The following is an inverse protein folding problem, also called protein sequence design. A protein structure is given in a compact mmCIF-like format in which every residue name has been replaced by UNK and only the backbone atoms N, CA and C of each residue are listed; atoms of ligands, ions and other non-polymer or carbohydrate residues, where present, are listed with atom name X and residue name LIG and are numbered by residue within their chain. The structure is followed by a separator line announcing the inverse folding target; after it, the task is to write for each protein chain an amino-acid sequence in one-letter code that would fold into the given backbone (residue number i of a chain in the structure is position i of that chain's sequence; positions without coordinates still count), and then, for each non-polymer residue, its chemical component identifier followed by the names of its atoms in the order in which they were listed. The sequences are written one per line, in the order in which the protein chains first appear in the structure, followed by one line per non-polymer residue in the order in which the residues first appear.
data_IF_399865618846
#
_entry.id   IF_399865618846
#
_cell.length_a   1.000
_cell.length_b   1.000
_cell.length_c   1.000
_cell.angle_alpha   90.00
_cell.angle_beta   90.00
_cell.angle_gamma   90.00
#
_symmetry.space_group_name_H-M   'P 1'
#
loop_
_entity.id
_entity.type
_entity.pdbx_description
1 polymer ?
#
# COMPACT_ATOMS: atom_id res chain seq x y z
N UNK A 1 -18.56 5.72 -2.48
CA UNK A 1 -18.57 5.65 -3.73
C UNK A 1 -17.00 5.53 -3.67
N UNK A 2 -16.56 4.94 -4.72
CA UNK A 2 -14.99 4.42 -4.41
C UNK A 2 -13.96 5.64 -5.18
N UNK A 3 -12.94 6.04 -4.08
CA UNK A 3 -12.20 6.67 -5.36
C UNK A 3 -11.02 5.75 -5.95
N UNK A 4 -10.12 6.20 -6.77
CA UNK A 4 -8.83 5.48 -7.56
C UNK A 4 -7.73 6.63 -7.33
N UNK A 5 -6.40 5.62 -7.05
CA UNK A 5 -5.65 6.74 -6.75
C UNK A 5 -4.41 5.69 -7.60
N UNK A 6 -3.62 6.61 -8.36
CA UNK A 6 -2.54 5.79 -9.30
C UNK A 6 -1.23 5.98 -8.41
N UNK A 7 -0.01 5.08 -8.51
CA UNK A 7 1.03 5.26 -8.00
C UNK A 7 2.50 4.58 -8.36
N UNK A 8 2.95 4.89 -8.85
CA UNK A 8 4.34 4.42 -9.63
C UNK A 8 5.79 3.99 -8.70
N UNK A 9 6.21 3.23 -7.89
CA UNK A 9 7.37 3.10 -7.15
C UNK A 9 7.79 1.85 -7.03
N UNK A 10 9.02 2.01 -6.35
CA UNK A 10 9.65 0.34 -6.88
C UNK A 10 9.43 -0.36 -5.21
N UNK A 11 8.97 -1.74 -5.41
CA UNK A 11 9.01 -2.67 -4.65
C UNK A 11 10.84 -2.51 -3.91
N UNK A 12 9.96 -2.91 -2.41
CA UNK A 12 11.69 -3.06 -1.39
C UNK A 12 11.04 -3.39 -0.57
N UNK A 13 12.21 -4.22 0.01
CA UNK A 13 12.58 -5.09 1.13
C UNK A 13 12.68 -4.79 2.27
N UNK A 14 12.05 -5.48 3.71
CA UNK A 14 11.94 -4.68 4.99
C UNK A 14 12.34 -6.27 5.37
N UNK A 15 13.67 -6.36 5.99
CA UNK A 15 14.21 -7.78 7.18
C UNK A 15 14.69 -6.74 8.18
N UNK A 16 14.49 -7.67 9.37
CA UNK A 16 15.00 -7.33 10.75
C UNK A 16 15.59 -8.50 11.49
N UNK A 17 16.55 -8.24 12.01
CA UNK A 17 17.30 -9.99 12.28
C UNK A 17 16.41 -10.23 13.52
N UNK A 18 15.47 -10.20 13.76
CA UNK A 18 14.76 -10.80 14.44
C UNK A 18 13.32 -11.42 14.43
N UNK A 19 13.32 -11.41 12.64
CA UNK A 19 11.97 -11.50 11.80
C UNK A 19 12.57 -12.49 10.97
N UNK A 20 12.06 -14.18 11.01
CA UNK A 20 12.64 -14.60 9.96
C UNK A 20 12.52 -14.62 8.55
N UNK A 21 11.45 -13.82 8.40
CA UNK A 21 10.93 -13.74 7.00
C UNK A 21 10.65 -11.62 6.48
N UNK A 22 10.80 -11.78 5.06
CA UNK A 22 11.07 -11.00 4.31
C UNK A 22 9.58 -10.28 4.59
N UNK A 23 9.19 -8.51 4.72
CA UNK A 23 8.46 -8.74 4.00
C UNK A 23 8.54 -7.52 2.84
N UNK A 24 7.74 -7.31 1.93
CA UNK A 24 7.47 -6.58 0.82
C UNK A 24 6.44 -5.59 0.95
N UNK A 25 6.84 -4.38 0.89
CA UNK A 25 6.22 -2.95 0.68
C UNK A 25 6.85 -2.01 -0.49
N UNK A 26 5.75 -1.33 -0.93
CA UNK A 26 5.95 0.00 -1.97
C UNK A 26 5.21 1.14 -1.09
N UNK A 27 5.87 1.85 -1.18
CA UNK A 27 6.05 3.26 -0.46
C UNK A 27 5.20 4.15 -1.59
N UNK A 28 3.94 4.50 -1.01
CA UNK A 28 3.23 5.21 -1.57
C UNK A 28 3.29 6.84 -1.19
N UNK A 29 3.98 8.03 -2.08
CA UNK A 29 4.41 8.77 -1.53
C UNK A 29 3.94 10.02 -2.54
N UNK A 30 4.16 11.51 -2.53
CA UNK A 30 3.88 12.32 -3.65
C UNK A 30 1.95 12.64 -2.99
N UNK A 31 1.51 12.92 -4.33
CA UNK A 31 0.21 12.73 -4.79
C UNK A 31 -0.86 11.93 -4.29
N UNK A 32 -0.58 10.34 -4.27
CA UNK A 32 -1.30 9.65 -4.05
C UNK A 32 -1.23 9.27 -2.63
N UNK A 33 0.19 9.27 -1.58
CA UNK A 33 0.12 9.77 -0.16
C UNK A 33 -0.61 10.70 0.16
N UNK A 34 -0.82 11.95 -0.47
CA UNK A 34 -1.97 12.62 -0.01
C UNK A 34 -3.13 12.62 -0.29
N UNK A 35 -3.63 11.83 -1.60
CA UNK A 35 -4.78 11.70 -1.46
C UNK A 35 -5.17 10.29 -0.76
N UNK A 36 -4.61 9.74 0.27
CA UNK A 36 -4.97 8.41 1.07
C UNK A 36 -5.02 9.34 2.50
N UNK A 37 -3.98 10.06 3.25
CA UNK A 37 -4.17 10.82 3.62
C UNK A 37 -5.47 11.70 3.76
N UNK A 38 -6.33 12.32 2.65
CA UNK A 38 -7.17 13.20 2.68
C UNK A 38 -8.24 12.03 2.96
N UNK A 39 -8.19 10.92 2.42
CA UNK A 39 -9.19 9.80 2.93
C UNK A 39 -9.44 9.38 4.03
N UNK A 40 -8.11 9.35 4.98
CA UNK A 40 -7.86 8.54 6.07
C UNK A 40 -8.83 9.36 6.83
N UNK A 41 -8.22 10.74 6.95
CA UNK A 41 -8.84 11.79 7.65
C UNK A 41 -10.19 11.88 7.15
N UNK A 42 -10.93 11.52 6.39
CA UNK A 42 -12.73 11.94 6.09
C UNK A 42 -13.00 11.11 7.07
N UNK A 43 -12.71 9.52 6.27
CA UNK A 43 -13.47 8.27 7.14
C UNK A 43 -13.36 8.13 9.21
N UNK A 44 -12.24 8.97 9.38
CA UNK A 44 -12.14 8.87 10.71
C UNK A 44 -12.79 10.00 11.51
N UNK A 45 -13.28 11.45 10.14
CA UNK A 45 -14.46 12.87 11.18
C UNK A 45 -15.91 11.88 10.66
N UNK A 46 -15.60 10.45 10.21
CA UNK A 46 -17.28 10.17 9.70
C UNK A 46 -17.22 9.13 10.81
N UNK A 47 -16.86 8.74 11.29
CA UNK A 47 -16.52 7.54 12.73
C UNK A 47 -16.42 6.56 12.04
N UNK A 48 -15.81 6.26 11.10
CA UNK A 48 -15.47 4.83 9.97
C UNK A 48 -14.29 4.22 10.65
N UNK A 49 -13.37 4.95 10.83
CA UNK A 49 -12.10 4.38 10.98
C UNK A 49 -11.95 4.16 12.32
N UNK A 50 -11.14 3.00 12.48
CA UNK A 50 -10.63 1.91 13.83
C UNK A 50 -9.57 1.92 13.97
N UNK A 51 -8.73 1.60 14.88
CA UNK A 51 -7.25 1.15 15.37
C UNK A 51 -6.45 1.97 15.03
N UNK A 52 -5.34 1.81 14.56
CA UNK A 52 -4.07 2.30 14.42
C UNK A 52 -3.97 2.97 13.08
N UNK A 53 -5.06 3.50 12.45
CA UNK A 53 -4.79 4.25 11.29
C UNK A 53 -4.79 3.71 9.93
N UNK A 54 -4.75 2.39 9.48
CA UNK A 54 -4.57 1.59 9.03
C UNK A 54 -5.79 1.92 8.13
N UNK A 55 -5.51 2.35 6.29
CA UNK A 55 -6.64 2.14 5.62
C UNK A 55 -6.67 0.79 4.83
N UNK A 56 -8.49 0.34 4.87
CA UNK A 56 -8.16 -0.53 3.55
C UNK A 56 -8.46 -0.34 2.15
N UNK A 57 -8.00 -0.98 1.61
CA UNK A 57 -8.29 -1.08 0.07
C UNK A 57 -7.95 -1.94 -0.87
N UNK A 58 -8.25 -2.33 -2.29
CA UNK A 58 -8.25 -3.01 -3.47
C UNK A 58 -7.34 -2.50 -3.98
N UNK A 59 -6.00 -3.54 -4.05
CA UNK A 59 -5.06 -2.93 -4.82
C UNK A 59 -4.65 -3.75 -6.20
N UNK A 60 -4.58 -2.99 -7.50
CA UNK A 60 -4.47 -4.05 -8.69
C UNK A 60 -3.21 -3.51 -9.00
N UNK A 61 -2.17 -4.49 -9.03
CA UNK A 61 -0.94 -4.48 -9.87
C UNK A 61 -1.34 -5.21 -11.45
N UNK A 62 -0.53 -5.24 -12.39
CA UNK A 62 -0.99 -5.70 -13.45
C UNK A 62 -2.33 -6.07 -13.76
N UNK A 63 -2.25 -7.90 -13.84
CA UNK A 63 -3.83 -8.28 -13.78
C UNK A 63 -3.73 -8.94 -12.78
N UNK A 64 -3.53 -8.60 -11.34
CA UNK A 64 -3.94 -9.23 -10.24
C UNK A 64 -4.65 -8.16 -9.12
N UNK A 65 -5.45 -8.29 -8.73
CA UNK A 65 -6.15 -7.33 -7.70
C UNK A 65 -6.51 -8.16 -6.45
N UNK A 66 -6.16 -7.18 -5.68
CA UNK A 66 -5.58 -8.21 -4.12
C UNK A 66 -6.59 -7.04 -3.05
N UNK A 67 -7.25 -7.31 -2.23
CA UNK A 67 -7.32 -6.94 -1.13
C UNK A 67 -6.20 -6.39 0.48
N UNK A 68 -6.03 -5.62 0.67
CA UNK A 68 -5.10 -5.35 1.98
C UNK A 68 -5.48 -3.91 2.27
N UNK A 69 -4.79 -3.79 3.51
CA UNK A 69 -4.37 -2.82 4.22
C UNK A 69 -3.22 -1.44 4.16
N UNK A 70 -3.46 -0.28 3.67
CA UNK A 70 -2.19 1.18 3.86
C UNK A 70 -2.05 1.21 4.97
N UNK A 71 -0.72 1.31 5.29
CA UNK A 71 -0.57 1.68 7.15
C UNK A 71 0.45 3.16 6.59
N UNK A 72 0.35 4.30 7.77
CA UNK A 72 0.99 5.36 7.89
C UNK A 72 2.63 5.32 8.08
N UNK A 73 3.25 5.73 7.35
CA UNK A 73 4.61 5.31 7.56
C UNK A 73 5.49 6.89 8.19
N UNK A 74 6.00 6.81 9.44
CA UNK A 74 6.76 7.58 10.28
C UNK A 74 7.60 8.74 9.20
N UNK A 75 8.14 7.92 7.80
CA UNK A 75 8.99 8.58 7.27
C UNK A 75 8.44 9.31 6.63
N UNK A 76 7.51 8.85 5.69
CA UNK A 76 6.77 9.94 4.65
C UNK A 76 5.95 8.60 4.03
N UNK A 77 4.83 9.19 3.51
CA UNK A 77 3.52 8.40 2.86
C UNK A 77 2.96 7.07 3.65
N UNK A 78 2.47 6.48 2.69
CA UNK A 78 1.93 5.22 3.22
C UNK A 78 2.72 3.31 2.84
N UNK A 79 2.42 2.60 3.50
CA UNK A 79 3.00 1.51 3.02
C UNK A 79 2.09 0.11 2.56
N UNK A 80 2.36 -0.14 1.66
CA UNK A 80 1.11 -0.70 1.18
C UNK A 80 2.12 -2.24 1.02
N UNK A 81 1.73 -3.48 1.63
CA UNK A 81 2.41 -4.55 1.84
C UNK A 81 2.10 -5.50 0.10
N UNK A 82 2.75 -6.43 0.19
CA UNK A 82 2.63 -6.72 -1.41
C UNK A 82 2.96 -8.41 -0.85
N UNK A 83 2.12 -9.02 -0.49
CA UNK A 83 2.26 -10.78 -0.32
C UNK A 83 2.86 -11.49 -1.59
N UNK A 84 3.41 -12.30 -1.16
CA UNK A 84 4.21 -13.18 -1.78
C UNK A 84 3.34 -13.85 -3.40
N UNK A 85 2.12 -14.26 -2.91
CA UNK A 85 1.36 -14.92 -4.38
C UNK A 85 1.28 -13.33 -5.24
N UNK A 86 1.17 -12.32 -4.90
CA UNK A 86 1.06 -11.48 -5.68
C UNK A 86 2.47 -11.04 -6.44
N UNK A 87 3.42 -11.16 -5.66
CA UNK A 87 4.65 -10.76 -6.16
C UNK A 87 5.16 -12.02 -7.35
N UNK A 88 4.69 -13.04 -7.23
CA UNK A 88 5.02 -14.61 -8.02
C UNK A 88 3.92 -14.37 -9.24
N UNK A 89 3.13 -13.71 -9.08
CA UNK A 89 1.86 -13.73 -9.99
C UNK A 89 2.38 -12.72 -11.18
N UNK A 90 3.28 -11.54 -10.63
CA UNK A 90 3.26 -9.99 -11.43
C UNK A 90 4.92 -10.68 -11.66
N UNK A 91 5.24 -11.50 -10.77
CA UNK A 91 7.03 -11.54 -11.33
C UNK A 91 7.62 -10.27 -10.67
N UNK A 92 7.12 -9.77 -9.80
CA UNK A 92 7.83 -8.75 -9.27
C UNK A 92 9.21 -8.71 -8.51
N UNK A 93 10.22 -8.41 -8.59
CA UNK A 93 11.75 -8.56 -7.66
C UNK A 93 11.92 -7.08 -6.60
N UNK A 94 12.42 -7.60 -6.07
CA UNK A 94 13.24 -6.49 -5.36
C UNK A 94 13.79 -5.20 -6.40
N UNK A 95 13.28 -4.10 -5.85
CA UNK A 95 13.88 -2.97 -6.66
C UNK A 95 12.85 -3.07 -7.63
N UNK A 96 11.97 -3.61 -8.36
CA UNK A 96 11.05 -2.83 -9.54
C UNK A 96 10.27 -2.32 -9.29
N UNK A 97 10.38 -1.21 -10.37
CA UNK A 97 9.38 -0.10 -10.27
C UNK A 97 7.94 -1.22 -11.18
N UNK A 98 6.92 -0.58 -9.73
CA UNK A 98 5.93 -1.05 -9.85
C UNK A 98 4.70 -0.20 -9.97
N UNK A 99 3.94 -0.22 -10.96
CA UNK A 99 2.69 0.58 -11.33
C UNK A 99 1.71 -0.07 -10.85
N UNK A 100 0.60 0.47 -10.03
CA UNK A 100 -0.52 0.27 -9.01
C UNK A 100 -1.97 1.08 -9.04
N UNK A 101 -2.69 0.29 -8.93
CA UNK A 101 -3.67 1.24 -8.72
C UNK A 101 -4.60 0.55 -7.29
N UNK A 102 -4.77 2.10 -6.60
CA UNK A 102 -5.96 1.43 -5.60
C UNK A 102 -7.44 1.80 -5.46
N UNK A 103 -8.01 1.18 -5.12
CA UNK A 103 -9.28 1.55 -4.84
C UNK A 103 -9.52 1.84 -3.52
N UNK A 104 -10.21 3.13 -2.79
CA UNK A 104 -10.48 2.96 -1.27
C UNK A 104 -12.23 3.63 -0.72
#
# INVERSE_FOLDING_TARGET
MAERITHTGPLWRWTTPAAPAAWHFITIDGAAGEALSATALMRRMEGMSRGFGSLKVAATIGGTTFKTSVFPSKETGWLLPVKASVRKAERLTDGAVVELMLEV
#
